data_IF_615097337797
#
_entry.id   IF_615097337797
#
_cell.length_a   1.000
_cell.length_b   1.000
_cell.length_c   1.000
_cell.angle_alpha   90.00
_cell.angle_beta   90.00
_cell.angle_gamma   90.00
#
_symmetry.space_group_name_H-M   'P 1'
#
loop_
_entity.id
_entity.type
_entity.pdbx_description
1 polymer ?
#
# COMPACT_ATOMS: atom_id res chain seq x y z
N UNK A 1 18.29 -2.48 -8.02
CA UNK A 1 18.87 -2.48 -6.29
C UNK A 1 17.40 -2.82 -5.70
N UNK A 2 17.69 -3.54 -4.33
CA UNK A 2 16.19 -3.88 -3.76
C UNK A 2 16.65 -3.09 -2.58
N UNK A 3 15.29 -2.46 -2.33
CA UNK A 3 14.94 -1.78 -1.54
C UNK A 3 15.62 -2.38 0.06
N UNK A 4 14.84 -3.44 -0.10
CA UNK A 4 15.02 -4.13 1.18
C UNK A 4 16.71 -4.11 1.77
N UNK A 5 17.76 -4.40 0.87
CA UNK A 5 19.24 -4.62 0.95
C UNK A 5 19.94 -2.95 1.54
N UNK A 6 18.82 -2.38 1.74
CA UNK A 6 18.98 -0.78 1.79
C UNK A 6 18.78 -0.55 3.34
N UNK A 7 17.60 -1.15 3.57
CA UNK A 7 16.82 -1.23 5.20
C UNK A 7 18.36 -1.86 6.07
N UNK A 8 18.06 -3.18 5.45
CA UNK A 8 19.80 -4.40 5.73
C UNK A 8 20.69 -3.28 6.93
N UNK A 9 20.53 -2.54 5.87
CA UNK A 9 22.22 -1.89 6.36
C UNK A 9 22.38 -1.04 7.45
N UNK A 10 20.74 -1.24 8.16
CA UNK A 10 20.82 0.03 9.74
C UNK A 10 20.03 -1.13 10.43
N UNK A 11 20.48 -2.06 10.99
CA UNK A 11 20.02 -3.04 11.71
C UNK A 11 19.56 -2.65 12.97
N UNK A 12 18.19 -2.83 13.44
CA UNK A 12 18.23 -2.87 14.87
C UNK A 12 19.44 -3.03 15.45
N UNK A 13 19.63 -2.98 16.93
CA UNK A 13 20.93 -3.72 17.79
C UNK A 13 20.41 -2.85 19.41
N UNK A 14 20.77 -3.81 20.16
CA UNK A 14 20.74 -3.83 21.51
C UNK A 14 20.12 -4.85 22.05
N UNK A 15 19.41 -4.95 23.30
CA UNK A 15 18.88 -6.26 23.77
C UNK A 15 17.25 -6.44 22.97
N UNK A 16 17.06 -7.06 22.20
CA UNK A 16 15.74 -7.49 21.53
C UNK A 16 15.48 -8.65 22.10
N UNK A 17 13.84 -9.19 22.18
CA UNK A 17 13.34 -10.32 22.79
C UNK A 17 11.98 -10.25 21.71
N UNK A 18 12.14 -11.05 21.31
CA UNK A 18 10.89 -11.41 20.46
C UNK A 18 10.31 -12.15 21.12
N UNK A 19 8.54 -12.06 20.89
CA UNK A 19 7.83 -13.51 21.41
C UNK A 19 6.34 -13.34 20.65
N UNK A 20 5.48 -14.80 21.15
CA UNK A 20 4.15 -14.40 20.19
C UNK A 20 3.42 -15.24 21.55
N UNK A 21 2.08 -14.48 21.73
CA UNK A 21 1.12 -14.71 22.78
C UNK A 21 0.34 -15.24 21.69
N UNK A 22 -0.93 -15.50 22.42
CA UNK A 22 -2.17 -16.44 22.21
C UNK A 22 -3.20 -15.05 23.01
N UNK A 23 -4.26 -14.95 21.91
CA UNK A 23 -5.58 -14.05 22.03
C UNK A 23 -6.68 -15.06 21.88
N UNK A 24 -7.71 -14.73 22.49
CA UNK A 24 -9.26 -15.38 22.24
C UNK A 24 -10.17 -13.96 22.42
N UNK A 25 -10.78 -13.63 21.53
CA UNK A 25 -11.70 -12.08 21.16
C UNK A 25 -11.22 -10.92 22.46
N UNK A 26 -9.68 -11.09 21.56
CA UNK A 26 -8.96 -9.70 21.81
C UNK A 26 -8.37 -9.70 23.25
N UNK A 27 -8.31 -11.11 24.50
CA UNK A 27 -7.78 -10.82 25.65
C UNK A 27 -6.55 -11.87 25.30
N UNK A 28 -5.68 -11.38 26.18
CA UNK A 28 -4.73 -12.19 26.66
C UNK A 28 -5.28 -13.64 27.35
N UNK A 29 -4.27 -15.27 26.72
CA UNK A 29 -5.10 -16.32 27.46
C UNK A 29 -3.62 -16.76 28.28
N UNK A 30 -2.57 -16.01 28.04
CA UNK A 30 -1.46 -16.49 28.90
C UNK A 30 -0.32 -15.90 29.50
N UNK A 31 -0.55 -16.26 30.48
CA UNK A 31 0.28 -14.89 31.55
C UNK A 31 1.37 -15.54 32.02
N UNK A 32 1.87 -16.88 31.73
CA UNK A 32 3.42 -17.03 32.19
C UNK A 32 3.96 -16.08 30.86
N UNK A 33 5.35 -16.19 31.76
CA UNK A 33 6.47 -15.27 31.03
C UNK A 33 7.25 -16.11 30.02
N UNK A 34 6.72 -15.72 28.72
CA UNK A 34 7.16 -16.60 27.57
C UNK A 34 8.59 -16.96 26.89
N UNK A 35 9.63 -15.71 27.32
CA UNK A 35 10.98 -16.46 27.87
C UNK A 35 11.56 -15.33 28.86
N UNK A 36 13.20 -16.07 29.34
CA UNK A 36 13.58 -15.83 30.49
C UNK A 36 14.56 -14.87 30.48
N UNK A 37 14.80 -14.04 28.62
CA UNK A 37 15.04 -13.14 28.60
C UNK A 37 14.38 -11.85 28.66
N UNK A 38 13.17 -11.64 29.27
CA UNK A 38 12.12 -11.28 29.85
C UNK A 38 12.36 -10.77 31.23
N UNK A 39 12.50 -9.58 31.83
CA UNK A 39 12.80 -9.84 33.36
C UNK A 39 11.55 -9.60 34.01
N UNK A 40 11.27 -9.73 35.03
CA UNK A 40 9.84 -9.85 35.75
C UNK A 40 9.49 -9.07 36.00
N UNK A 41 10.47 -7.57 36.35
CA UNK A 41 9.72 -6.02 35.92
C UNK A 41 8.94 -6.27 34.63
N UNK A 42 9.39 -6.05 33.46
CA UNK A 42 8.94 -6.29 31.96
C UNK A 42 7.47 -7.20 31.92
N UNK A 43 7.67 -8.12 32.50
CA UNK A 43 6.52 -8.90 32.25
C UNK A 43 5.33 -8.61 33.40
N UNK A 44 5.76 -8.41 34.49
CA UNK A 44 4.57 -7.62 35.53
C UNK A 44 4.19 -6.11 34.64
N UNK A 45 4.73 -5.36 34.31
CA UNK A 45 4.41 -4.16 33.05
C UNK A 45 3.72 -4.45 32.11
N UNK A 46 4.05 -5.54 31.15
CA UNK A 46 3.25 -6.03 30.28
C UNK A 46 1.45 -6.88 30.61
N UNK A 47 1.62 -7.62 31.84
CA UNK A 47 0.58 -8.23 32.31
C UNK A 47 -0.75 -6.95 33.29
N UNK A 48 0.50 -5.96 33.72
CA UNK A 48 -0.52 -4.27 33.91
C UNK A 48 -1.18 -3.84 33.27
N UNK A 49 -0.41 -3.54 32.18
CA UNK A 49 -1.05 -3.31 30.42
C UNK A 49 -2.32 -3.76 30.06
N UNK A 50 -2.67 -4.69 30.12
CA UNK A 50 -4.27 -5.06 29.83
C UNK A 50 -4.28 -4.58 27.79
N UNK A 51 -3.12 -5.14 27.68
CA UNK A 51 -3.02 -5.09 25.86
C UNK A 51 -4.08 -6.06 25.43
N UNK A 52 -5.00 -5.28 24.96
CA UNK A 52 -6.18 -5.50 23.86
C UNK A 52 -5.57 -5.80 22.18
N UNK A 53 -5.78 -6.69 21.64
CA UNK A 53 -5.43 -6.89 20.14
C UNK A 53 -6.12 -7.85 19.62
N UNK A 54 -6.66 -7.22 18.34
CA UNK A 54 -7.23 -8.29 17.35
C UNK A 54 -6.28 -9.02 16.62
N UNK A 55 -6.84 -10.24 16.42
CA UNK A 55 -5.73 -11.13 15.54
C UNK A 55 -7.07 -12.54 15.35
N UNK A 56 -6.81 -12.27 13.80
CA UNK A 56 -7.81 -13.48 12.91
C UNK A 56 -7.26 -14.79 12.97
N UNK A 57 -5.99 -15.04 13.58
CA UNK A 57 -5.59 -16.31 14.16
C UNK A 57 -5.79 -16.16 15.63
N UNK A 58 -5.80 -15.56 16.17
CA UNK A 58 -5.40 -15.81 17.78
C UNK A 58 -4.37 -15.66 18.47
N UNK A 59 -2.78 -15.18 17.56
CA UNK A 59 -1.91 -15.10 17.62
C UNK A 59 -1.34 -13.13 17.30
N UNK A 60 -0.49 -12.87 18.22
CA UNK A 60 -0.22 -11.62 18.59
C UNK A 60 1.68 -11.99 18.60
N UNK A 61 2.31 -11.13 17.50
CA UNK A 61 4.13 -10.87 17.72
C UNK A 61 3.74 -10.21 18.83
N UNK A 62 5.27 -9.87 19.56
CA UNK A 62 5.62 -8.86 20.26
C UNK A 62 7.22 -8.96 20.17
N UNK A 63 7.78 -7.59 19.86
CA UNK A 63 9.23 -7.22 20.44
C UNK A 63 9.01 -6.51 21.51
N UNK A 64 10.15 -6.47 22.85
CA UNK A 64 10.58 -5.95 23.39
C UNK A 64 11.83 -5.06 23.00
N UNK A 65 12.25 -4.02 22.89
CA UNK A 65 13.65 -3.34 22.71
C UNK A 65 13.18 -1.37 23.27
N UNK A 66 14.39 -0.97 23.64
CA UNK A 66 14.51 0.35 23.64
C UNK A 66 14.43 1.27 22.43
N UNK A 67 13.39 1.37 22.41
CA UNK A 67 12.89 2.69 21.04
C UNK A 67 13.45 3.98 21.19
N UNK A 68 13.40 4.62 22.25
CA UNK A 68 13.93 6.01 22.22
C UNK A 68 14.84 6.57 23.40
N UNK A 69 15.63 5.51 23.46
CA UNK A 69 16.90 5.27 23.85
C UNK A 69 17.62 5.72 25.44
N UNK A 70 15.73 6.10 26.45
CA UNK A 70 15.76 6.11 27.41
C UNK A 70 16.89 4.98 28.39
N UNK A 71 16.65 3.79 27.71
CA UNK A 71 17.61 2.51 28.55
C UNK A 71 16.22 1.55 29.13
N UNK A 72 15.13 1.63 29.43
CA UNK A 72 13.87 0.81 29.32
C UNK A 72 13.51 0.08 27.81
N UNK A 73 13.06 -1.18 28.01
CA UNK A 73 12.46 -1.78 26.64
C UNK A 73 11.17 -1.58 26.45
N UNK A 74 10.77 -0.96 25.54
CA UNK A 74 9.75 -0.54 24.81
C UNK A 74 8.94 -1.68 24.22
N UNK A 75 7.65 -1.53 23.74
CA UNK A 75 7.11 -2.72 22.93
C UNK A 75 6.51 -2.19 21.92
N UNK A 76 6.89 -3.50 20.75
CA UNK A 76 6.26 -3.58 19.29
C UNK A 76 5.15 -4.47 19.37
N UNK A 77 3.99 -4.37 18.78
CA UNK A 77 3.30 -5.52 18.52
C UNK A 77 3.08 -5.42 16.86
N UNK A 78 2.99 -6.57 16.61
CA UNK A 78 2.51 -6.76 15.61
C UNK A 78 1.25 -7.57 15.27
N UNK A 79 0.22 -7.52 14.85
CA UNK A 79 -1.15 -8.50 14.35
C UNK A 79 -1.64 -8.54 12.94
N UNK A 80 -2.05 -9.74 12.75
CA UNK A 80 -2.86 -10.13 11.41
C UNK A 80 -4.17 -9.71 12.51
N UNK A 81 -5.24 -9.01 11.43
CA UNK A 81 -6.56 -8.48 11.77
C UNK A 81 -7.56 -9.52 11.09
N UNK A 82 -6.56 -9.55 9.73
CA UNK A 82 -7.28 -10.17 8.76
C UNK A 82 -8.12 -9.05 7.64
N UNK A 83 -9.54 -9.19 7.19
CA UNK A 83 -10.10 -9.01 6.61
C UNK A 83 -10.22 -9.21 4.61
N UNK A 84 -10.90 -8.66 4.04
CA UNK A 84 -10.56 -9.13 2.61
C UNK A 84 -9.37 -8.58 2.15
N UNK A 85 -8.61 -7.59 3.05
CA UNK A 85 -7.21 -6.90 2.25
C UNK A 85 -6.26 -7.70 2.92
N UNK A 86 -6.57 -8.78 3.79
CA UNK A 86 -5.52 -9.28 4.98
C UNK A 86 -4.59 -8.68 5.02
N UNK A 87 -5.30 -7.65 6.17
CA UNK A 87 -4.57 -6.50 6.78
C UNK A 87 -3.77 -7.00 8.57
N UNK A 88 -2.32 -6.34 7.94
CA UNK A 88 -1.69 -6.48 9.80
C UNK A 88 -1.42 -5.09 10.01
N UNK A 89 -1.33 -5.04 11.27
CA UNK A 89 -1.43 -3.69 11.74
C UNK A 89 0.20 -3.67 13.16
N UNK A 90 1.09 -2.89 12.86
CA UNK A 90 1.78 -2.68 13.65
C UNK A 90 1.85 -1.03 15.05
N UNK A 91 1.64 -1.97 16.15
CA UNK A 91 1.34 -0.81 17.23
C UNK A 91 2.69 -0.82 18.09
N UNK A 92 2.89 0.36 18.90
CA UNK A 92 3.85 0.86 20.02
C UNK A 92 3.64 1.53 20.84
N UNK A 93 3.96 0.57 21.82
CA UNK A 93 3.60 1.18 23.23
C UNK A 93 5.17 1.56 24.10
N UNK A 94 5.01 2.81 24.57
CA UNK A 94 6.38 3.29 25.10
C UNK A 94 5.86 2.53 26.79
N UNK A 95 7.42 2.41 27.57
CA UNK A 95 7.74 1.41 28.94
C UNK A 95 7.64 2.98 29.81
N UNK A 96 6.80 3.07 30.36
CA UNK A 96 6.38 3.32 31.90
C UNK A 96 7.31 3.21 33.15
N UNK A 97 6.76 3.24 34.15
CA UNK A 97 7.28 2.99 35.32
C UNK A 97 6.77 1.64 35.76
N UNK A 98 5.47 0.84 35.95
CA UNK A 98 5.02 0.13 35.98
C UNK A 98 4.09 -0.14 34.81
N UNK A 99 3.71 0.14 33.56
CA UNK A 99 3.29 -0.35 32.67
C UNK A 99 3.56 0.23 30.75
N UNK A 100 2.65 -0.48 29.91
CA UNK A 100 3.19 -0.18 28.65
C UNK A 100 2.46 0.78 28.09
N UNK A 101 2.08 1.94 27.71
CA UNK A 101 1.11 2.65 26.86
C UNK A 101 1.37 3.75 25.75
N UNK A 102 0.66 3.61 24.89
CA UNK A 102 0.41 4.46 23.92
C UNK A 102 0.61 5.89 24.32
N UNK A 103 1.61 6.75 23.56
CA UNK A 103 1.93 8.08 23.63
C UNK A 103 0.71 9.12 23.42
N UNK A 104 0.04 8.35 22.36
CA UNK A 104 -0.98 8.91 21.96
C UNK A 104 -2.32 8.32 22.57
N UNK A 105 -3.03 8.69 23.13
CA UNK A 105 -4.10 8.25 23.88
C UNK A 105 -5.31 8.44 23.09
N UNK A 106 -5.32 8.04 21.81
CA UNK A 106 -6.25 7.97 20.55
C UNK A 106 -6.71 6.30 20.92
N UNK A 107 -7.08 5.83 21.67
CA UNK A 107 -8.17 5.15 21.53
C UNK A 107 -9.01 5.90 21.01
N UNK A 108 -9.23 5.28 20.01
CA UNK A 108 -10.30 5.01 18.97
C UNK A 108 -11.36 6.57 18.83
N UNK A 109 -11.77 7.40 19.50
CA UNK A 109 -12.83 8.18 19.95
C UNK A 109 -12.31 9.42 19.56
N UNK A 110 -12.04 9.29 17.98
CA UNK A 110 -12.24 10.67 17.25
C UNK A 110 -13.37 9.55 16.25
N UNK A 111 -14.49 10.27 15.88
CA UNK A 111 -15.79 9.36 15.30
C UNK A 111 -15.56 8.96 13.88
N UNK A 112 -14.51 8.73 13.25
CA UNK A 112 -13.86 7.82 12.56
C UNK A 112 -13.77 6.49 12.85
N UNK A 113 -14.55 5.66 12.63
CA UNK A 113 -14.44 3.99 13.05
C UNK A 113 -13.36 2.74 12.74
N UNK A 114 -12.23 3.84 13.06
CA UNK A 114 -10.93 3.45 12.91
C UNK A 114 -10.82 2.44 13.62
N UNK A 115 -11.02 1.33 14.23
CA UNK A 115 -10.51 0.44 15.22
C UNK A 115 -9.45 -0.23 14.19
N UNK A 116 -7.90 0.08 14.67
CA UNK A 116 -6.74 -0.30 14.28
C UNK A 116 -6.37 -1.71 14.93
N UNK A 117 -7.33 -2.64 15.70
CA UNK A 117 -7.47 -3.77 16.09
C UNK A 117 -6.24 -4.21 17.41
N UNK A 118 -5.12 -2.98 17.18
CA UNK A 118 -4.11 -2.58 17.78
C UNK A 118 -3.63 -1.57 18.71
N UNK A 119 -2.90 -1.21 20.31
CA UNK A 119 -2.64 -0.19 20.86
C UNK A 119 -1.66 0.79 20.21
N UNK A 120 -1.90 1.52 19.78
CA UNK A 120 -0.74 2.64 19.55
C UNK A 120 -0.37 2.47 18.44
N UNK A 121 -1.17 2.40 17.16
CA UNK A 121 -0.99 2.27 15.84
C UNK A 121 -0.42 2.78 15.13
N UNK A 122 0.72 2.64 14.62
CA UNK A 122 1.86 3.30 13.89
C UNK A 122 1.77 3.28 12.57
N UNK A 123 1.62 1.98 12.00
CA UNK A 123 1.00 1.80 10.69
C UNK A 123 0.16 0.59 10.31
N UNK A 124 -0.08 0.32 9.26
CA UNK A 124 -0.98 -0.91 8.58
C UNK A 124 -0.30 -1.40 7.09
N UNK A 125 -0.18 -2.62 6.97
CA UNK A 125 0.37 -3.25 5.74
C UNK A 125 -1.51 -4.02 5.17
N UNK A 126 -1.45 -3.83 4.00
CA UNK A 126 -2.45 -4.92 3.55
C UNK A 126 -2.06 -5.69 2.19
N UNK A 127 -2.35 -7.24 2.73
CA UNK A 127 -1.70 -8.36 2.08
C UNK A 127 -1.74 -8.67 0.66
N UNK A 128 -3.27 -7.83 -0.04
CA UNK A 128 -3.57 -8.30 -1.22
C UNK A 128 -4.07 -6.75 -1.94
N UNK A 129 -4.10 -6.18 -1.64
CA UNK A 129 -4.60 -4.10 -2.28
C UNK A 129 -3.51 -3.63 -2.02
N UNK A 130 -2.27 -3.37 -1.84
CA UNK A 130 -1.18 -2.35 -1.38
C UNK A 130 0.32 -3.13 -1.97
N UNK A 131 1.05 -2.32 -2.66
CA UNK A 131 2.61 -2.78 -2.58
C UNK A 131 3.16 -2.11 -1.17
N UNK A 132 3.01 -2.85 0.31
CA UNK A 132 3.46 -2.29 1.58
C UNK A 132 4.85 -3.29 1.78
N UNK A 133 5.50 -3.06 2.52
CA UNK A 133 6.34 -3.64 3.18
C UNK A 133 7.43 -2.73 4.63
N UNK A 134 7.51 -3.22 5.52
CA UNK A 134 8.42 -2.27 6.76
C UNK A 134 9.45 -3.25 6.82
N UNK A 135 10.26 -2.27 7.97
CA UNK A 135 11.77 -2.84 8.62
C UNK A 135 11.91 -1.85 9.71
N UNK A 136 12.00 -2.60 10.69
CA UNK A 136 13.09 -1.35 12.20
C UNK A 136 14.34 -1.14 11.32
N UNK A 137 14.68 -0.08 11.31
CA UNK A 137 15.80 0.64 11.64
C UNK A 137 16.50 1.43 12.41
N UNK A 138 17.60 1.37 13.16
CA UNK A 138 18.54 2.74 13.56
C UNK A 138 19.18 3.05 12.70
N UNK A 139 19.29 4.57 12.86
CA UNK A 139 20.37 5.57 12.00
C UNK A 139 20.64 6.14 13.40
N UNK A 140 21.58 6.48 13.48
CA UNK A 140 22.60 7.60 14.07
C UNK A 140 21.62 7.29 15.80
N UNK A 141 21.56 6.33 16.35
CA UNK A 141 21.08 5.93 17.36
C UNK A 141 19.60 6.13 18.06
N UNK A 142 19.05 6.57 16.81
CA UNK A 142 17.32 6.72 16.83
C UNK A 142 16.91 5.51 16.31
N UNK A 143 15.99 4.73 16.20
CA UNK A 143 15.22 3.75 15.98
C UNK A 143 14.07 4.28 15.23
N UNK A 144 13.36 3.84 13.89
CA UNK A 144 12.64 4.38 12.86
C UNK A 144 11.79 3.04 12.88
N UNK A 145 10.43 2.87 12.44
CA UNK A 145 10.12 1.89 11.44
C UNK A 145 10.32 2.76 9.67
N UNK A 146 10.86 1.87 9.03
CA UNK A 146 10.91 2.28 7.54
C UNK A 146 9.81 1.47 6.98
N UNK A 147 8.82 2.56 6.64
CA UNK A 147 7.38 2.02 6.14
C UNK A 147 7.51 2.35 4.34
N UNK A 148 7.22 1.30 3.56
CA UNK A 148 7.09 1.30 2.09
C UNK A 148 5.71 1.35 1.80
N UNK A 149 5.62 2.43 1.23
CA UNK A 149 4.15 2.32 0.67
C UNK A 149 4.56 2.59 -1.04
N UNK A 150 4.17 1.77 -1.95
CA UNK A 150 4.56 1.71 -3.55
C UNK A 150 2.81 2.05 -4.09
N UNK A 151 2.63 3.10 -5.47
CA UNK A 151 1.73 3.08 -6.04
C UNK A 151 2.26 2.53 -7.98
N UNK A 152 1.74 2.80 -8.43
CA UNK A 152 2.04 2.67 -10.10
C UNK A 152 2.89 4.60 -10.10
N UNK A 153 4.07 3.92 -10.56
CA UNK A 153 4.73 5.28 -10.98
C UNK A 153 5.67 5.87 -9.61
N UNK A 154 5.34 5.06 -8.40
CA UNK A 154 5.48 6.08 -7.12
C UNK A 154 5.61 5.06 -6.18
N UNK A 155 7.07 5.22 -5.37
CA UNK A 155 7.55 4.84 -4.29
C UNK A 155 7.53 5.82 -2.89
N UNK A 156 7.09 5.24 -2.20
CA UNK A 156 6.98 6.30 -0.63
C UNK A 156 7.77 5.84 0.44
N UNK A 157 9.11 6.10 0.94
CA UNK A 157 9.58 5.44 2.01
C UNK A 157 9.65 6.65 3.23
N UNK A 158 9.06 5.81 4.04
CA UNK A 158 8.74 6.97 5.48
C UNK A 158 9.46 6.33 6.18
N UNK A 159 10.37 7.26 7.23
CA UNK A 159 10.76 7.26 8.71
C UNK A 159 9.79 7.59 9.62
N UNK A 160 8.88 6.66 9.89
CA UNK A 160 8.13 6.49 10.99
C UNK A 160 9.01 6.58 12.63
N UNK A 161 9.06 7.41 13.33
CA UNK A 161 9.49 7.61 14.72
C UNK A 161 8.39 7.21 15.60
N UNK A 162 9.28 6.17 15.92
CA UNK A 162 8.11 6.08 17.36
C UNK A 162 7.74 6.77 18.83
N UNK A 163 6.62 6.96 19.05
CA UNK A 163 6.25 7.99 20.18
C UNK A 163 5.88 9.41 19.20
N UNK A 164 6.22 9.58 18.13
CA UNK A 164 6.03 10.73 17.39
C UNK A 164 5.09 11.52 17.47
N UNK A 165 4.25 12.46 17.93
CA UNK A 165 2.82 12.86 17.91
C UNK A 165 2.88 14.08 16.71
N UNK A 166 3.65 13.99 15.81
CA UNK A 166 3.37 14.88 14.77
C UNK A 166 2.84 13.80 13.68
N UNK A 167 1.73 14.27 13.14
CA UNK A 167 1.10 13.90 11.61
C UNK A 167 2.35 13.99 10.28
N UNK A 168 3.10 15.10 10.53
CA UNK A 168 4.10 15.01 9.46
C UNK A 168 5.23 14.29 9.81
N UNK A 169 5.74 12.94 9.13
CA UNK A 169 6.73 12.41 8.61
C UNK A 169 8.24 12.54 7.51
N UNK A 170 9.28 12.76 8.17
CA UNK A 170 10.62 12.62 6.86
C UNK A 170 9.88 11.30 5.55
N UNK A 171 10.10 11.70 4.65
CA UNK A 171 9.98 10.61 3.46
C UNK A 171 10.75 10.84 2.23
N UNK A 172 11.07 9.77 1.59
CA UNK A 172 11.57 10.09 0.26
C UNK A 172 10.83 9.05 -0.62
N UNK A 173 10.03 10.38 -1.50
CA UNK A 173 9.60 9.93 -2.85
C UNK A 173 10.40 9.32 -4.24
N UNK A 174 10.51 8.39 -4.68
CA UNK A 174 10.57 7.87 -6.25
C UNK A 174 9.60 7.83 -6.83
N UNK A 175 9.99 8.71 -8.02
CA UNK A 175 9.10 8.77 -9.03
C UNK A 175 9.47 7.81 -10.47
N UNK A 176 9.07 6.80 -10.95
CA UNK A 176 9.32 6.41 -12.20
C UNK A 176 8.44 6.36 -13.40
N UNK A 177 9.09 6.32 -14.31
CA UNK A 177 8.77 6.35 -16.20
C UNK A 177 8.73 4.89 -16.18
N UNK A 178 7.71 4.32 -17.15
CA UNK A 178 8.15 2.97 -17.92
C UNK A 178 8.35 3.11 -19.20
N UNK A 179 8.71 2.14 -19.84
CA UNK A 179 9.19 1.76 -21.02
C UNK A 179 8.19 0.74 -21.57
N UNK A 180 7.09 1.31 -21.34
CA UNK A 180 6.14 -0.17 -21.74
C UNK A 180 6.45 -0.35 -23.55
N UNK A 181 6.63 -1.80 -23.91
CA UNK A 181 6.59 -1.96 -25.27
C UNK A 181 6.33 -3.51 -25.34
N UNK A 182 5.68 -3.69 -24.36
CA UNK A 182 5.10 -5.66 -24.76
C UNK A 182 3.56 -5.61 -24.57
N UNK A 183 2.91 -5.80 -25.42
CA UNK A 183 1.93 -6.06 -25.27
C UNK A 183 1.35 -7.73 -25.73
N UNK A 184 0.87 -8.19 -24.81
CA UNK A 184 0.86 -9.72 -24.75
C UNK A 184 -1.22 -10.35 -24.32
N UNK A 185 -1.37 -11.78 -24.74
CA UNK A 185 -2.42 -12.29 -24.33
C UNK A 185 -2.50 -12.06 -23.06
N UNK A 186 -3.60 -11.92 -22.02
CA UNK A 186 -3.24 -12.68 -20.60
C UNK A 186 -3.33 -14.55 -20.81
N UNK A 187 -4.10 -14.68 -21.67
CA UNK A 187 -3.84 -16.22 -21.94
C UNK A 187 -2.35 -16.70 -22.30
N UNK A 188 -1.55 -17.38 -21.41
CA UNK A 188 0.02 -17.80 -22.25
C UNK A 188 -0.07 -18.35 -23.91
N UNK A 189 0.44 -18.32 -24.61
CA UNK A 189 0.68 -18.95 -25.74
C UNK A 189 -0.43 -18.66 -26.94
N UNK A 190 -1.97 -17.63 -26.49
CA UNK A 190 -3.13 -16.75 -27.08
C UNK A 190 -2.90 -15.92 -28.07
N UNK A 191 -3.81 -15.98 -28.89
CA UNK A 191 -3.40 -14.47 -29.54
C UNK A 191 -4.47 -13.78 -28.90
N UNK A 192 -3.71 -12.25 -29.05
CA UNK A 192 -4.34 -11.15 -28.95
C UNK A 192 -5.94 -11.21 -29.06
N UNK A 193 -7.06 -10.86 -28.12
CA UNK A 193 -8.73 -10.51 -28.22
C UNK A 193 -8.66 -9.19 -27.79
N UNK A 194 -9.46 -8.24 -28.20
CA UNK A 194 -9.38 -8.28 -29.80
C UNK A 194 -8.23 -8.39 -31.06
N UNK A 195 -7.73 -8.77 -31.74
CA UNK A 195 -6.09 -8.79 -32.33
C UNK A 195 -6.71 -7.43 -32.80
N UNK A 196 -4.75 -6.66 -32.92
CA UNK A 196 -3.91 -5.28 -33.30
C UNK A 196 -3.82 -4.87 -34.18
N UNK A 197 -3.84 -5.06 -35.25
CA UNK A 197 -2.86 -4.65 -36.46
C UNK A 197 -1.56 -3.64 -35.99
N UNK A 198 -0.65 -3.87 -36.68
CA UNK A 198 0.40 -2.80 -36.90
C UNK A 198 0.10 -1.53 -36.21
N UNK A 199 -0.69 -0.70 -36.86
CA UNK A 199 -1.00 0.68 -36.61
C UNK A 199 -2.01 0.81 -34.83
N UNK A 200 -2.74 -0.14 -34.93
CA UNK A 200 -3.75 0.14 -33.67
C UNK A 200 -2.40 -0.02 -32.32
N UNK A 201 -1.42 -1.02 -32.50
CA UNK A 201 -0.61 -1.14 -31.73
C UNK A 201 0.27 -0.20 -31.31
N UNK A 202 0.73 0.29 -32.52
CA UNK A 202 1.75 1.41 -32.38
C UNK A 202 0.60 2.66 -31.86
N UNK A 203 -0.52 2.91 -31.85
CA UNK A 203 -1.17 4.04 -31.27
C UNK A 203 -1.42 3.57 -29.95
N UNK A 204 -1.46 2.59 -29.83
CA UNK A 204 -1.83 1.95 -28.52
C UNK A 204 -0.65 1.87 -27.29
N UNK A 205 0.53 1.57 -27.78
CA UNK A 205 1.87 2.37 -27.40
C UNK A 205 2.02 3.91 -26.84
N UNK A 206 1.64 4.77 -28.12
CA UNK A 206 1.26 5.87 -27.93
C UNK A 206 0.47 6.46 -26.69
N UNK A 207 -0.59 5.93 -26.57
CA UNK A 207 -1.51 6.41 -25.98
C UNK A 207 -1.04 6.05 -24.36
N UNK A 208 -0.23 4.71 -24.23
CA UNK A 208 0.39 4.27 -22.95
C UNK A 208 1.61 5.22 -22.78
N UNK A 209 2.31 5.48 -23.39
CA UNK A 209 3.50 6.56 -22.83
C UNK A 209 2.67 8.04 -22.17
N UNK A 210 1.83 8.30 -23.21
CA UNK A 210 0.53 9.83 -22.65
C UNK A 210 0.47 9.75 -21.61
N UNK A 211 -0.53 8.50 -21.18
CA UNK A 211 -0.85 8.42 -20.26
C UNK A 211 0.26 8.23 -18.96
N UNK A 212 1.35 8.37 -18.89
CA UNK A 212 2.16 8.15 -17.93
C UNK A 212 2.52 10.04 -17.43
N UNK A 213 2.00 10.85 -17.86
CA UNK A 213 1.62 12.20 -17.35
C UNK A 213 0.69 12.80 -16.78
N UNK A 214 -0.45 11.70 -16.81
CA UNK A 214 -1.81 11.98 -16.45
C UNK A 214 -2.42 10.90 -15.51
N UNK A 215 -1.91 9.82 -14.94
CA UNK A 215 -1.96 8.88 -13.87
C UNK A 215 -3.40 9.60 -13.01
N UNK A 216 -4.36 8.50 -12.26
CA UNK A 216 -5.33 8.47 -11.54
C UNK A 216 -5.06 9.47 -10.32
N UNK A 217 -3.50 8.57 -9.90
CA UNK A 217 -3.40 9.40 -8.31
C UNK A 217 -2.85 11.08 -8.61
N UNK A 218 -2.29 11.02 -9.51
CA UNK A 218 -2.14 12.73 -9.28
C UNK A 218 -2.85 13.58 -10.09
N UNK A 219 -4.12 13.15 -10.58
CA UNK A 219 -5.54 14.03 -10.99
C UNK A 219 -6.04 14.44 -9.59
N UNK A 220 -6.42 15.79 -9.68
CA UNK A 220 -7.38 16.82 -8.56
C UNK A 220 -9.02 15.75 -8.42
N UNK A 221 -9.16 15.72 -7.29
CA UNK A 221 -10.51 15.17 -7.31
C UNK A 221 -11.64 15.94 -7.83
N UNK A 222 -11.38 17.17 -8.37
CA UNK A 222 -12.21 17.96 -8.50
C UNK A 222 -12.55 17.91 -10.53
N UNK A 223 -11.23 17.56 -11.30
CA UNK A 223 -11.34 17.41 -12.40
C UNK A 223 -11.64 16.04 -13.25
N UNK A 224 -13.05 16.71 -14.05
CA UNK A 224 -13.54 15.69 -14.67
C UNK A 224 -12.72 15.00 -15.96
N UNK A 225 -11.94 16.18 -16.48
CA UNK A 225 -11.17 15.63 -17.44
C UNK A 225 -11.78 16.08 -18.70
N UNK A 226 -11.47 15.89 -19.91
CA UNK A 226 -11.92 15.38 -21.14
C UNK A 226 -12.38 13.79 -21.01
N UNK A 227 -13.45 13.77 -22.05
CA UNK A 227 -14.06 12.38 -22.06
C UNK A 227 -13.15 11.60 -23.01
N UNK A 228 -12.14 10.50 -22.49
CA UNK A 228 -11.40 9.28 -22.95
C UNK A 228 -11.93 9.02 -24.28
N UNK A 229 -12.95 8.99 -24.66
CA UNK A 229 -13.38 8.57 -26.56
C UNK A 229 -14.31 9.91 -26.81
N UNK A 230 -14.44 10.15 -28.20
CA UNK A 230 -15.47 10.87 -28.40
C UNK A 230 -16.80 10.79 -28.34
N UNK A 231 -17.47 11.42 -27.91
CA UNK A 231 -18.91 11.54 -27.47
C UNK A 231 -19.91 11.54 -29.02
N UNK A 232 -20.33 11.17 -29.43
CA UNK A 232 -21.14 11.25 -30.57
C UNK A 232 -22.51 11.99 -30.56
N UNK A 233 -22.80 13.06 -31.50
CA UNK A 233 -23.54 14.04 -31.72
C UNK A 233 -25.17 13.34 -31.29
N UNK A 234 -25.53 14.05 -30.39
CA UNK A 234 -27.25 13.90 -29.79
C UNK A 234 -26.75 12.42 -28.79
N UNK A 235 -25.39 12.03 -28.41
CA UNK A 235 -25.52 10.90 -27.15
C UNK A 235 -26.81 12.35 -26.03
N UNK A 236 -27.17 11.49 -25.27
CA UNK A 236 -28.07 11.71 -23.92
C UNK A 236 -26.94 12.16 -23.05
N UNK A 237 -27.08 13.19 -21.82
CA UNK A 237 -26.24 13.33 -20.84
C UNK A 237 -25.46 12.02 -20.21
N UNK A 238 -27.11 11.16 -19.51
CA UNK A 238 -26.72 10.00 -19.12
C UNK A 238 -26.03 8.97 -19.79
N UNK A 239 -25.47 9.00 -21.12
CA UNK A 239 -25.39 8.31 -22.11
C UNK A 239 -23.70 8.70 -21.93
N UNK A 240 -23.42 10.07 -21.75
CA UNK A 240 -22.02 11.13 -21.92
C UNK A 240 -21.30 10.45 -20.99
N UNK A 241 -21.71 10.21 -19.88
CA UNK A 241 -21.06 9.95 -18.47
C UNK A 241 -19.83 8.54 -18.91
N UNK A 242 -20.46 7.29 -19.74
CA UNK A 242 -19.80 6.35 -19.81
C UNK A 242 -19.22 6.31 -20.62
N UNK A 243 -17.97 7.77 -21.25
CA UNK A 243 -17.12 8.03 -21.86
C UNK A 243 -16.12 8.86 -21.04
N UNK A 244 -16.65 8.95 -19.80
CA UNK A 244 -15.82 9.73 -18.44
C UNK A 244 -14.65 9.02 -17.38
N UNK A 245 -15.13 7.05 -17.61
CA UNK A 245 -14.59 6.22 -16.88
C UNK A 245 -14.32 4.82 -17.43
N UNK A 246 -13.76 3.82 -16.73
CA UNK A 246 -13.51 2.68 -17.47
C UNK A 246 -14.07 1.65 -16.23
N UNK A 247 -13.77 0.07 -16.68
CA UNK A 247 -14.69 -1.18 -15.49
C UNK A 247 -13.71 -0.87 -14.22
N UNK A 248 -15.09 -0.81 -13.66
CA UNK A 248 -14.86 -0.85 -11.93
C UNK A 248 -13.94 -2.47 -11.78
N UNK A 249 -12.68 -1.95 -11.15
CA UNK A 249 -11.81 -3.27 -10.61
C UNK A 249 -11.76 -3.59 -9.35
N UNK A 250 -11.85 -5.22 -8.95
CA UNK A 250 -11.61 -5.78 -7.32
C UNK A 250 -10.24 -4.70 -6.84
N UNK A 251 -10.60 -4.81 -5.16
CA UNK A 251 -9.78 -4.27 -4.50
C UNK A 251 -7.92 -4.61 -4.53
N UNK A 252 -7.58 -5.81 -4.97
CA UNK A 252 -6.38 -5.99 -5.02
C UNK A 252 -5.92 -5.81 -6.24
N UNK A 253 -6.30 -4.63 -7.13
CA UNK A 253 -5.70 -4.11 -8.44
C UNK A 253 -6.14 -2.37 -7.97
N UNK A 254 -4.77 -1.70 -8.53
CA UNK A 254 -4.64 0.03 -8.73
C UNK A 254 -5.25 0.04 -9.78
N UNK A 255 -6.35 1.10 -10.05
CA UNK A 255 -6.46 1.82 -11.17
C UNK A 255 -5.82 2.67 -11.21
N UNK A 256 -4.74 2.48 -12.46
CA UNK A 256 -3.95 3.23 -12.84
C UNK A 256 -4.47 4.78 -13.77
N UNK A 257 -5.27 3.80 -14.55
CA UNK A 257 -5.33 5.16 -15.86
C UNK A 257 -6.38 4.73 -16.60
N UNK A 258 -7.49 5.54 -17.25
CA UNK A 258 -7.89 5.22 -18.33
C UNK A 258 -7.58 5.93 -19.45
N UNK A 259 -7.21 5.33 -20.69
CA UNK A 259 -6.92 5.65 -22.28
C UNK A 259 -8.14 5.68 -23.06
N UNK A 260 -7.97 6.38 -24.22
CA UNK A 260 -8.39 6.17 -25.43
C UNK A 260 -7.70 4.63 -25.94
N UNK A 261 -8.25 3.81 -26.75
CA UNK A 261 -7.54 2.72 -27.39
C UNK A 261 -8.50 2.40 -28.57
N UNK A 262 -7.68 2.81 -29.90
CA UNK A 262 -8.57 2.78 -31.16
C UNK A 262 -8.15 1.35 -32.12
N UNK A 263 -9.43 0.96 -32.07
CA UNK A 263 -9.14 -0.31 -33.00
C UNK A 263 -9.86 -0.52 -34.09
N UNK A 264 -9.47 -0.13 -35.49
CA UNK A 264 -10.37 -0.04 -36.50
C UNK A 264 -10.80 0.75 -36.34
N UNK A 265 -10.80 2.01 -36.12
CA UNK A 265 -11.34 3.31 -36.25
C UNK A 265 -12.42 3.49 -35.23
N UNK A 266 -12.46 2.49 -34.55
CA UNK A 266 -13.32 3.05 -33.31
C UNK A 266 -12.29 3.14 -31.85
N UNK A 267 -12.72 3.97 -31.49
CA UNK A 267 -12.55 3.94 -29.91
C UNK A 267 -12.97 3.60 -28.78
N UNK A 268 -12.49 2.67 -27.97
CA UNK A 268 -12.64 2.05 -26.89
C UNK A 268 -12.05 2.39 -25.50
N UNK A 269 -12.87 2.01 -23.96
CA UNK A 269 -11.57 2.67 -23.01
C UNK A 269 -11.01 1.43 -22.63
N UNK A 270 -9.75 1.66 -22.53
CA UNK A 270 -8.68 1.37 -21.85
C UNK A 270 -8.87 1.42 -20.44
N UNK A 271 -9.16 0.91 -19.76
CA UNK A 271 -8.99 0.38 -18.15
C UNK A 271 -7.50 -0.33 -17.72
N UNK A 272 -6.44 0.55 -17.22
CA UNK A 272 -5.40 0.26 -16.76
C UNK A 272 -5.08 -0.28 -15.31
N UNK A 273 -4.81 -1.05 -15.03
CA UNK A 273 -4.41 -1.44 -13.54
C UNK A 273 -3.26 -2.21 -13.22
N UNK A 274 -2.85 -2.17 -11.99
CA UNK A 274 -1.40 -2.86 -12.12
C UNK A 274 -1.60 -4.12 -10.82
N UNK A 275 -1.41 -5.17 -10.60
CA UNK A 275 -1.45 -5.79 -9.55
C UNK A 275 -0.36 -5.32 -8.60
N UNK A 276 -0.10 -5.07 -7.21
CA UNK A 276 0.71 -4.76 -6.47
C UNK A 276 1.56 -5.60 -6.54
N UNK A 277 3.10 -4.57 -6.21
CA UNK A 277 4.62 -5.49 -5.67
C UNK A 277 4.38 -6.55 -7.23
N UNK A 278 4.40 -6.57 -8.13
CA UNK A 278 4.68 -6.96 -9.30
C UNK A 278 5.94 -6.62 -10.14
N UNK A 279 7.14 -5.19 -9.54
CA UNK A 279 7.44 -4.54 -10.14
C UNK A 279 8.97 -5.23 -10.31
N UNK A 280 9.51 -6.55 -10.01
CA UNK A 280 10.69 -7.09 -10.02
C UNK A 280 11.08 -7.16 -11.24
N UNK A 281 10.78 -7.07 -12.47
CA UNK A 281 11.52 -6.98 -14.21
C UNK A 281 11.12 -5.51 -14.45
N UNK A 282 10.32 -4.50 -14.00
CA UNK A 282 10.13 -4.17 -14.53
C UNK A 282 8.75 -3.43 -14.53
N UNK A 283 7.72 -3.23 -14.92
CA UNK A 283 5.95 -3.60 -14.60
C UNK A 283 5.40 -4.16 -15.60
N UNK A 284 4.11 -5.29 -15.09
CA UNK A 284 3.88 -5.80 -15.62
C UNK A 284 2.10 -5.07 -14.79
N UNK A 285 1.40 -4.82 -16.16
CA UNK A 285 0.25 -4.20 -15.71
C UNK A 285 -0.76 -4.92 -16.48
N UNK A 286 -2.43 -4.37 -16.45
CA UNK A 286 -3.28 -5.20 -17.45
C UNK A 286 -4.00 -4.47 -17.94
N UNK A 287 -4.58 -3.88 -19.18
CA UNK A 287 -5.51 -3.33 -19.52
C UNK A 287 -6.34 -4.23 -20.09
N UNK A 288 -7.98 -3.46 -19.53
CA UNK A 288 -9.45 -4.03 -19.82
C UNK A 288 -9.72 -3.17 -20.99
N UNK A 289 -10.76 -4.05 -22.04
CA UNK A 289 -11.13 -2.59 -23.14
C UNK A 289 -12.80 -2.65 -23.21
N UNK A 290 -13.27 -1.74 -23.09
CA UNK A 290 -14.94 -1.67 -22.74
C UNK A 290 -15.14 -0.92 -23.89
N UNK A 291 -16.25 -1.23 -24.20
CA UNK A 291 -17.47 0.27 -25.20
C UNK A 291 -17.86 0.86 -24.20
N UNK A 292 -17.64 2.25 -24.60
CA UNK A 292 -18.50 3.37 -23.83
C UNK A 292 -19.81 3.31 -24.27
N UNK A 293 -20.33 2.72 -24.77
CA UNK A 293 -21.57 2.45 -25.56
C UNK A 293 -22.36 1.97 -24.50
N UNK A 294 -23.86 1.77 -24.70
CA UNK A 294 -24.82 1.20 -23.35
C UNK A 294 -24.57 -0.53 -23.51
N UNK A 295 -24.01 -1.20 -22.09
CA UNK A 295 -24.01 -2.65 -22.21
C UNK A 295 -22.16 -3.08 -21.41
N UNK A 296 -21.53 -2.12 -21.21
CA UNK A 296 -20.00 -1.94 -20.75
C UNK A 296 -19.42 -3.36 -20.68
N UNK A 297 -19.52 -3.51 -22.15
CA UNK A 297 -19.17 -4.92 -22.75
C UNK A 297 -17.80 -5.12 -22.65
N UNK A 298 -17.21 -5.50 -22.19
CA UNK A 298 -15.83 -6.14 -22.10
C UNK A 298 -15.17 -6.70 -23.16
N UNK A 299 -14.56 -6.18 -24.14
CA UNK A 299 -14.43 -6.90 -25.39
C UNK A 299 -12.87 -7.80 -25.14
N UNK A 300 -12.39 -7.78 -24.29
CA UNK A 300 -10.97 -8.51 -23.76
C UNK A 300 -9.74 -7.27 -23.53
N UNK A 301 -8.80 -8.11 -22.77
CA UNK A 301 -7.91 -7.67 -21.87
C UNK A 301 -6.47 -7.86 -22.83
N UNK A 302 -5.78 -7.01 -22.52
CA UNK A 302 -4.10 -7.06 -22.46
C UNK A 302 -3.25 -7.03 -21.68
N UNK A 303 -2.15 -7.69 -21.41
CA UNK A 303 -0.75 -7.83 -20.21
C UNK A 303 -0.18 -6.89 -20.87
N UNK A 304 0.22 -5.82 -20.46
CA UNK A 304 1.56 -5.09 -20.46
C UNK A 304 2.60 -4.96 -19.83
N UNK A 305 3.73 -4.69 -20.39
CA UNK A 305 4.95 -5.06 -20.09
C UNK A 305 6.12 -3.87 -20.23
N UNK A 306 6.93 -3.82 -19.34
CA UNK A 306 8.27 -2.59 -19.74
C UNK A 306 9.39 -2.27 -18.71
N UNK A 307 10.14 -1.54 -19.24
CA UNK A 307 11.57 -1.54 -17.61
C UNK A 307 10.60 -0.42 -17.34
N UNK A 308 11.19 0.14 -15.99
CA UNK A 308 11.07 0.63 -15.02
C UNK A 308 12.53 1.89 -14.49
N UNK A 309 12.17 2.85 -14.62
CA UNK A 309 13.27 4.18 -15.10
C UNK A 309 12.74 5.27 -13.97
N UNK A 310 13.62 5.17 -12.95
CA UNK A 310 13.68 6.12 -11.59
C UNK A 310 13.48 7.68 -12.67
N UNK A 311 12.85 8.83 -12.86
CA UNK A 311 12.80 9.92 -13.02
C UNK A 311 13.30 11.20 -12.13
N UNK A 312 12.72 10.91 -10.88
CA UNK A 312 13.16 11.61 -9.52
C UNK A 312 13.25 10.95 -8.20
N UNK A 313 13.77 11.49 -7.27
CA UNK A 313 13.86 10.99 -5.89
C UNK A 313 13.73 12.45 -5.48
N UNK A 314 12.98 12.94 -5.02
CA UNK A 314 12.81 13.70 -3.48
C UNK A 314 12.51 13.54 -1.96
N UNK A 315 13.46 13.99 -1.24
CA UNK A 315 13.13 14.02 0.00
C UNK A 315 12.52 15.28 0.23
N UNK A 316 11.56 14.77 1.76
CA UNK A 316 10.54 15.83 2.18
C UNK A 316 10.25 15.56 3.68
N UNK A 317 9.49 16.40 4.10
CA UNK A 317 8.10 16.21 5.05
C UNK A 317 6.61 15.57 4.26
N UNK A 318 5.54 14.83 4.39
CA UNK A 318 4.90 14.10 4.35
C UNK A 318 3.99 13.62 5.64
N UNK A 319 2.65 14.07 5.06
CA UNK A 319 1.13 13.81 6.09
C UNK A 319 1.63 12.03 6.18
N UNK A 320 1.09 11.46 7.62
CA UNK A 320 1.39 10.42 7.32
C UNK A 320 0.03 9.60 6.70
N UNK A 321 0.41 8.52 5.73
CA UNK A 321 -1.04 8.03 4.95
C UNK A 321 -1.34 6.71 5.96
N UNK A 322 -3.19 6.40 5.72
CA UNK A 322 -3.91 6.04 6.43
C UNK A 322 -3.53 4.32 6.00
N UNK A 323 -4.88 3.70 6.10
CA UNK A 323 -5.35 2.20 5.93
C UNK A 323 -5.06 2.38 4.29
N UNK A 324 -4.44 1.58 3.90
CA UNK A 324 -3.43 1.32 2.22
C UNK A 324 -3.07 2.55 1.16
N UNK A 325 -2.88 3.54 2.05
CA UNK A 325 -1.91 4.53 1.41
C UNK A 325 -2.69 5.95 0.95
N UNK A 326 -4.10 6.04 1.47
CA UNK A 326 -4.96 6.73 0.56
C UNK A 326 -5.20 7.87 2.01
N UNK A 327 -6.07 8.54 1.84
CA UNK A 327 -6.96 9.66 2.87
C UNK A 327 -8.01 8.96 2.61
#
# INVERSE_FOLDING_TARGET
>A
MSLNKVAEQFPLTGHITDFTLTYADDTLITTSKPSPDISDDEWQAFLRSSISADSENGKVSFTLIDLDGDGKRDLIIDSYVGGTGLFSYTGVLKRGDDDFAAVNGSDSDNGDDFDAGVPGALFSINGRGANQWNHWVKINGQVYALWYNGQFGEDNLYLLRPFSTTSQTPAVTVRYRYTLNSIRSPEKDQPLTPSLSDGDKADLLRSLEVMQGSLLKDRPASDNGAPICPIPPGTSADEADNYYSGVAVNYIYETVAYIPVWLNGKCYIGTIFSHHGAYRHGVDAEITLSSPREDEEVIGDYLISGLRHVIAITSGWKTREGDNGMQ
#
